data_IF_373980248066
#
_entry.id   IF_373980248066
#
_cell.length_a   1.000
_cell.length_b   1.000
_cell.length_c   1.000
_cell.angle_alpha   90.00
_cell.angle_beta   90.00
_cell.angle_gamma   90.00
#
_symmetry.space_group_name_H-M   'P 1'
#
loop_
_entity.id
_entity.type
_entity.pdbx_description
1 polymer ?
#
# COMPACT_ATOMS: atom_id res chain seq x y z
N UNK A 1 6.18 0.29 -25.19
CA UNK A 1 5.70 1.66 -24.85
C UNK A 1 6.04 0.92 -23.19
N UNK A 2 6.08 1.51 -22.64
CA UNK A 2 5.67 1.00 -21.15
C UNK A 2 4.42 1.05 -21.17
N UNK A 3 3.85 -0.43 -20.18
CA UNK A 3 2.19 -0.73 -19.79
C UNK A 3 1.97 0.72 -18.84
N UNK A 4 0.98 1.04 -19.41
CA UNK A 4 0.13 2.03 -18.30
C UNK A 4 -0.34 1.67 -16.52
N UNK A 5 -0.33 2.16 -15.39
CA UNK A 5 -0.67 1.35 -14.45
C UNK A 5 -1.34 2.88 -13.69
N UNK A 6 -2.82 2.67 -13.21
CA UNK A 6 -3.73 3.56 -12.23
C UNK A 6 -3.41 2.91 -11.30
N UNK A 7 -3.08 4.24 -10.74
CA UNK A 7 -2.77 4.04 -8.84
C UNK A 7 -3.86 4.73 -8.10
N UNK A 8 -4.82 4.00 -7.45
CA UNK A 8 -6.38 4.49 -6.74
C UNK A 8 -5.51 5.04 -5.48
N UNK A 9 -6.01 5.85 -4.60
CA UNK A 9 -5.70 5.79 -3.55
C UNK A 9 -4.51 6.16 -3.39
N UNK A 10 -3.62 6.65 -3.87
CA UNK A 10 -2.52 6.52 -4.24
C UNK A 10 -1.41 7.03 -3.38
N UNK A 11 -2.01 8.09 -2.20
CA UNK A 11 -1.12 9.13 -1.41
C UNK A 11 0.16 9.65 -1.44
N UNK A 12 0.82 9.28 -1.11
CA UNK A 12 2.41 10.01 -1.26
C UNK A 12 3.27 9.47 -2.24
N UNK A 13 2.92 7.80 -2.55
CA UNK A 13 3.05 7.30 -4.14
C UNK A 13 4.38 6.15 -3.80
N UNK A 14 4.07 5.14 -2.15
CA UNK A 14 4.78 4.62 -1.99
C UNK A 14 4.45 3.49 -2.90
N UNK A 15 3.33 3.00 -3.06
CA UNK A 15 2.84 1.58 -4.19
C UNK A 15 3.35 2.29 -5.58
N UNK A 16 3.03 3.29 -5.88
CA UNK A 16 3.39 3.62 -7.02
C UNK A 16 4.79 3.89 -7.57
N UNK A 17 5.94 3.75 -6.75
CA UNK A 17 7.24 3.75 -6.92
C UNK A 17 7.67 2.50 -7.17
N UNK A 18 7.46 1.64 -6.66
CA UNK A 18 7.54 -0.18 -6.65
C UNK A 18 6.81 -0.46 -8.30
N UNK A 19 5.44 0.52 -8.74
CA UNK A 19 5.61 -0.32 -9.74
C UNK A 19 6.22 0.47 -11.20
N UNK A 20 6.46 2.18 -11.02
CA UNK A 20 7.43 2.64 -12.16
C UNK A 20 9.03 1.56 -11.96
N UNK A 21 9.67 1.37 -10.65
CA UNK A 21 10.72 0.40 -11.05
C UNK A 21 10.54 -0.62 -11.40
N UNK A 22 9.17 -1.60 -11.42
CA UNK A 22 8.82 -2.37 -12.58
C UNK A 22 9.27 -2.41 -13.88
N UNK A 23 8.83 -1.42 -14.09
CA UNK A 23 8.77 -0.84 -15.60
C UNK A 23 7.26 0.06 -15.91
N UNK A 24 6.36 0.18 -15.28
CA UNK A 24 5.44 0.74 -15.73
C UNK A 24 5.45 2.50 -15.59
N UNK A 25 4.62 2.50 -16.64
CA UNK A 25 4.13 3.82 -16.44
C UNK A 25 3.37 4.25 -15.62
N UNK A 26 3.32 5.11 -14.24
CA UNK A 26 2.00 4.85 -13.05
C UNK A 26 1.56 6.69 -13.05
N UNK A 27 0.43 6.58 -12.97
CA UNK A 27 -0.48 7.39 -12.70
C UNK A 27 -1.28 7.23 -11.56
N UNK A 28 -1.17 8.43 -10.74
CA UNK A 28 -2.00 8.41 -9.39
C UNK A 28 -3.62 9.24 -9.28
N UNK A 29 -4.25 8.58 -8.67
CA UNK A 29 -5.57 9.46 -8.38
C UNK A 29 -5.81 9.40 -6.51
N UNK A 30 -5.84 10.61 -6.12
CA UNK A 30 -6.25 10.28 -5.07
C UNK A 30 -7.30 11.84 -4.38
N UNK A 31 -8.29 11.72 -3.46
CA UNK A 31 -9.31 12.56 -3.26
C UNK A 31 -8.22 14.09 -2.06
N UNK A 32 -7.43 13.85 -1.83
CA UNK A 32 -6.19 14.60 -1.19
C UNK A 32 -5.20 14.96 -1.88
N UNK A 33 -4.71 16.10 -1.71
CA UNK A 33 -4.01 16.92 -2.86
C UNK A 33 -2.37 16.25 -2.01
N UNK A 34 -1.93 15.74 -2.72
CA UNK A 34 -0.20 14.76 -2.45
C UNK A 34 1.27 15.33 -3.60
N UNK A 35 1.45 16.44 -2.56
CA UNK A 35 2.52 17.55 -3.59
C UNK A 35 4.08 16.97 -3.05
N UNK A 36 3.82 15.35 -2.30
CA UNK A 36 5.39 14.90 -2.55
C UNK A 36 5.48 13.43 -3.58
N UNK A 37 4.23 13.35 -4.21
CA UNK A 37 3.73 12.75 -5.00
C UNK A 37 4.86 12.35 -6.37
N UNK A 38 5.28 11.48 -7.05
CA UNK A 38 6.75 11.84 -7.70
C UNK A 38 6.46 11.34 -9.20
N UNK A 39 4.98 10.97 -9.58
CA UNK A 39 4.66 10.75 -11.21
C UNK A 39 3.15 12.05 -11.14
N UNK A 40 3.10 11.23 -12.83
CA UNK A 40 1.56 12.12 -12.57
C UNK A 40 0.67 11.61 -11.64
N UNK A 41 0.14 12.46 -11.38
CA UNK A 41 -1.19 13.08 -10.30
C UNK A 41 -2.60 14.07 -10.61
N UNK A 42 -3.50 13.35 -10.16
CA UNK A 42 -4.67 13.69 -10.42
C UNK A 42 -5.25 13.88 -8.94
N UNK A 43 -6.02 15.01 -8.51
CA UNK A 43 -6.97 15.45 -7.81
C UNK A 43 -8.41 14.82 -7.51
N UNK A 44 -9.05 14.02 -7.36
CA UNK A 44 -10.03 13.42 -7.78
C UNK A 44 -10.24 12.01 -6.81
N UNK A 45 -12.02 11.49 -7.21
CA UNK A 45 -12.56 10.55 -6.33
C UNK A 45 -11.69 9.73 -7.15
N UNK A 46 -11.47 8.48 -6.62
CA UNK A 46 -10.73 7.39 -6.63
C UNK A 46 -12.16 6.12 -7.22
N UNK A 47 -12.94 5.88 -6.64
CA UNK A 47 -14.34 5.31 -6.88
C UNK A 47 -14.94 6.14 -8.39
N UNK A 48 -14.38 7.34 -8.70
CA UNK A 48 -15.84 7.90 -9.83
C UNK A 48 -14.33 8.01 -11.12
N UNK A 49 -13.52 7.69 -10.86
CA UNK A 49 -12.13 7.92 -11.93
C UNK A 49 -12.49 6.92 -12.80
N UNK A 50 -12.30 7.39 -14.13
CA UNK A 50 -12.18 6.48 -15.25
C UNK A 50 -10.89 5.74 -15.19
N UNK A 51 -11.67 4.29 -15.95
CA UNK A 51 -10.94 2.99 -15.97
C UNK A 51 -10.08 2.66 -16.98
N UNK A 52 -10.74 3.39 -18.01
CA UNK A 52 -10.16 3.28 -19.24
C UNK A 52 -8.82 3.89 -19.75
N UNK A 53 -7.79 3.04 -20.73
CA UNK A 53 -6.76 3.62 -21.25
C UNK A 53 -5.70 3.42 -20.28
N UNK A 54 -5.94 2.35 -19.37
CA UNK A 54 -4.56 1.58 -18.69
C UNK A 54 -4.53 -0.11 -19.01
N UNK A 55 -3.32 -0.60 -18.73
CA UNK A 55 -3.44 -1.98 -18.65
C UNK A 55 -3.23 -2.68 -17.55
N UNK A 56 -3.51 -1.66 -16.45
CA UNK A 56 -3.52 -2.35 -14.93
C UNK A 56 -3.58 -1.46 -13.78
N UNK A 57 -4.70 -1.57 -12.72
CA UNK A 57 -5.15 -1.24 -11.92
C UNK A 57 -4.71 -1.39 -10.68
N UNK A 58 -4.16 -0.26 -10.01
CA UNK A 58 -3.51 -1.21 -8.29
C UNK A 58 -4.72 -0.05 -7.59
N UNK A 59 -5.21 -0.32 -6.17
CA UNK A 59 -5.98 0.38 -5.33
C UNK A 59 -5.54 -0.52 -3.89
N UNK A 60 -5.16 0.97 -3.30
CA UNK A 60 -5.46 0.69 -1.66
C UNK A 60 -6.23 1.78 -0.94
N UNK A 61 -8.03 1.43 -0.93
CA UNK A 61 -8.83 2.06 -0.32
C UNK A 61 -8.69 1.64 0.87
N UNK A 62 -8.95 3.03 2.02
CA UNK A 62 -9.04 3.21 2.82
C UNK A 62 -9.80 2.28 3.80
N UNK A 63 -8.85 1.75 5.38
CA UNK A 63 -8.74 0.91 5.93
C UNK A 63 -8.90 1.05 7.24
N UNK A 64 -9.56 2.02 7.91
CA UNK A 64 -9.90 2.81 9.15
C UNK A 64 -10.94 1.32 9.56
N UNK A 65 -11.36 0.76 9.10
CA UNK A 65 -12.66 -0.46 9.72
C UNK A 65 -12.09 -1.46 10.05
N UNK A 66 -11.05 -2.15 9.34
CA UNK A 66 -10.45 -2.94 9.63
C UNK A 66 -8.85 -2.80 10.52
N UNK A 67 -8.49 -1.85 10.44
CA UNK A 67 -7.18 -1.45 11.05
C UNK A 67 -6.97 -1.94 12.93
N UNK A 68 -6.11 -2.62 13.17
CA UNK A 68 -6.32 -3.02 14.88
C UNK A 68 -6.15 -1.52 15.62
N UNK A 69 -6.51 -0.34 15.17
CA UNK A 69 -6.26 0.87 15.86
C UNK A 69 -7.82 1.20 15.83
N UNK A 70 -8.72 1.07 15.22
CA UNK A 70 -10.15 0.94 15.20
C UNK A 70 -11.06 1.03 16.48
N UNK A 71 -10.05 0.59 17.55
CA UNK A 71 -11.05 0.75 19.12
C UNK A 71 -10.15 1.82 19.41
N UNK A 72 -9.37 2.97 18.54
CA UNK A 72 -8.91 4.25 19.50
C UNK A 72 -9.39 5.24 18.71
N UNK A 73 -10.44 4.80 18.00
CA UNK A 73 -11.70 6.13 17.71
C UNK A 73 -13.00 5.76 17.55
N UNK A 74 -13.64 5.14 18.72
CA UNK A 74 -14.82 5.03 18.99
C UNK A 74 -15.66 5.56 18.27
N UNK A 75 -16.58 5.71 17.29
CA UNK A 75 -17.49 6.36 16.77
C UNK A 75 -17.33 7.44 15.77
N UNK A 76 -16.27 6.96 14.86
CA UNK A 76 -15.73 7.60 13.51
C UNK A 76 -16.28 6.82 12.61
N UNK A 77 -17.33 7.10 12.08
CA UNK A 77 -17.81 6.37 10.82
C UNK A 77 -17.10 6.88 9.42
N UNK A 78 -16.58 5.69 8.88
CA UNK A 78 -15.79 5.62 7.80
C UNK A 78 -16.76 4.62 6.67
N UNK A 79 -16.64 5.24 5.14
CA UNK A 79 -17.32 4.52 4.04
C UNK A 79 -16.18 3.21 3.70
N UNK A 80 -17.10 2.00 4.11
CA UNK A 80 -16.34 0.79 3.28
C UNK A 80 -16.33 0.58 2.12
N UNK A 81 -15.01 0.95 1.28
CA UNK A 81 -14.73 0.89 -0.03
C UNK A 81 -14.25 -0.08 -0.22
N UNK A 82 -13.64 -0.86 0.18
CA UNK A 82 -12.78 -2.29 -0.24
C UNK A 82 -13.93 -3.24 -0.72
N UNK A 83 -15.04 -3.32 -0.37
CA UNK A 83 -16.09 -4.02 -1.25
C UNK A 83 -16.05 -3.49 -2.81
N UNK A 84 -16.95 -2.36 -2.55
CA UNK A 84 -17.23 -1.50 -4.02
C UNK A 84 -15.88 -1.05 -4.68
N UNK A 85 -14.65 -0.96 -4.43
CA UNK A 85 -13.73 -1.14 -4.69
C UNK A 85 -13.52 -1.96 -5.89
N UNK A 86 -13.32 -3.20 -5.28
CA UNK A 86 -13.20 -4.96 -5.97
C UNK A 86 -14.01 -5.12 -6.83
N UNK A 87 -15.28 -5.32 -6.42
CA UNK A 87 -16.09 -4.99 -7.42
C UNK A 87 -16.52 -4.41 -8.84
N UNK A 88 -15.88 -2.96 -8.90
CA UNK A 88 -15.89 -2.32 -9.66
C UNK A 88 -14.60 -2.80 -10.84
N UNK A 89 -13.43 -3.13 -9.74
CA UNK A 89 -11.86 -3.19 -10.88
C UNK A 89 -12.51 -4.67 -11.75
N UNK A 90 -13.37 -5.84 -10.95
CA UNK A 90 -13.63 -7.22 -11.12
C UNK A 90 -14.54 -6.67 -12.92
N UNK A 91 -15.44 -5.80 -12.82
CA UNK A 91 -16.06 -5.35 -14.08
C UNK A 91 -15.53 -5.04 -15.03
N UNK A 92 -14.13 -4.69 -14.88
CA UNK A 92 -13.13 -3.99 -15.95
C UNK A 92 -12.84 -5.31 -17.19
N UNK A 93 -12.22 -6.27 -16.53
CA UNK A 93 -11.45 -7.52 -16.48
C UNK A 93 -10.11 -6.82 -16.80
N UNK A 94 -9.64 -5.81 -16.52
CA UNK A 94 -8.59 -5.51 -16.33
C UNK A 94 -7.42 -6.61 -15.44
N UNK A 95 -5.97 -6.38 -15.75
CA UNK A 95 -5.62 -7.14 -14.56
C UNK A 95 -5.17 -6.12 -13.44
N UNK A 96 -5.87 -6.80 -12.18
CA UNK A 96 -5.31 -5.91 -10.87
C UNK A 96 -4.81 -6.17 -9.42
N UNK A 97 -4.57 -5.19 -8.45
CA UNK A 97 -4.29 -5.76 -7.14
C UNK A 97 -4.98 -4.87 -6.32
N UNK A 98 -5.08 -5.43 -5.30
CA UNK A 98 -6.08 -4.11 -4.21
C UNK A 98 -5.53 -4.48 -2.66
N UNK A 99 -5.01 -4.07 -2.19
CA UNK A 99 -3.87 -3.73 -0.93
C UNK A 99 -5.22 -3.24 0.00
N UNK A 100 -4.60 -3.80 1.20
CA UNK A 100 -5.18 -3.51 2.56
C UNK A 100 -4.74 -3.98 3.67
N UNK A 101 -5.16 -4.12 5.22
CA UNK A 101 -4.64 -4.65 6.14
C UNK A 101 -5.12 -6.01 6.62
N UNK A 102 -4.65 -6.77 7.78
CA UNK A 102 -5.16 -7.99 7.87
C UNK A 102 -6.26 -8.00 8.60
N UNK A 103 -7.36 -8.67 8.33
CA UNK A 103 -8.66 -8.94 8.77
C UNK A 103 -9.47 -7.81 7.88
N UNK A 104 -8.98 -7.77 6.99
CA UNK A 104 -10.44 -6.57 5.61
C UNK A 104 -10.94 -8.05 5.07
N UNK A 105 -12.28 -8.34 4.66
CA UNK A 105 -12.97 -9.32 4.14
C UNK A 105 -12.87 -9.17 2.98
N UNK A 106 -11.67 -9.80 2.14
CA UNK A 106 -11.70 -10.29 0.59
C UNK A 106 -12.44 -11.44 0.22
N UNK A 107 -12.69 -11.01 -1.69
CA UNK A 107 -13.48 -11.93 -1.97
C UNK A 107 -12.75 -13.55 -1.99
N UNK A 108 -13.08 -14.38 -1.85
CA UNK A 108 -12.73 -16.05 -1.95
C UNK A 108 -12.19 -16.48 -3.15
N UNK A 109 -12.82 -15.54 -4.55
CA UNK A 109 -12.60 -16.40 -5.94
C UNK A 109 -11.44 -15.33 -6.36
N UNK A 110 -10.62 -14.29 -5.40
CA UNK A 110 -8.82 -14.04 -5.80
C UNK A 110 -8.01 -14.39 -4.99
N UNK A 111 -6.88 -14.57 -6.34
CA UNK A 111 -5.34 -14.70 -5.24
C UNK A 111 -5.31 -13.59 -4.50
N UNK A 112 -4.99 -14.19 -3.27
CA UNK A 112 -4.65 -13.58 -2.21
C UNK A 112 -2.80 -13.62 -1.28
N UNK A 113 -2.60 -12.69 -1.36
CA UNK A 113 -1.09 -13.02 -0.82
C UNK A 113 -0.40 -12.22 0.28
N UNK A 114 0.24 -12.40 1.37
CA UNK A 114 0.58 -11.42 2.12
C UNK A 114 2.73 -10.93 1.63
N UNK A 115 3.00 -9.56 2.47
CA UNK A 115 4.12 -9.28 2.36
C UNK A 115 4.19 -8.96 3.17
N UNK A 116 6.17 -8.69 3.69
CA UNK A 116 6.24 -8.40 4.70
C UNK A 116 8.03 -7.60 4.56
N UNK A 117 8.06 -6.55 5.07
CA UNK A 117 9.46 -5.65 5.11
C UNK A 117 10.52 -6.30 5.45
N UNK A 118 10.20 -7.52 5.55
CA UNK A 118 11.26 -8.38 6.74
C UNK A 118 11.81 -9.12 5.18
N UNK A 119 10.90 -9.43 4.21
CA UNK A 119 11.34 -10.24 3.18
C UNK A 119 11.97 -10.20 2.42
N UNK A 120 12.40 -8.28 2.28
CA UNK A 120 12.68 -7.60 1.40
C UNK A 120 13.90 -6.69 2.13
N UNK A 121 14.37 -7.22 2.87
CA UNK A 121 15.62 -6.12 3.91
C UNK A 121 15.16 -5.08 4.72
N UNK A 122 14.01 -4.99 4.63
CA UNK A 122 13.38 -3.54 5.06
C UNK A 122 13.60 -3.55 6.90
N UNK A 123 13.79 -2.03 7.21
CA UNK A 123 14.13 -2.05 8.14
C UNK A 123 12.54 -2.16 9.53
N UNK A 124 11.35 -2.42 8.41
CA UNK A 124 9.70 -2.36 9.37
C UNK A 124 9.48 -4.03 9.19
N UNK A 125 8.47 -4.32 10.08
CA UNK A 125 7.56 -5.70 9.36
C UNK A 125 6.36 -5.09 8.43
N UNK A 126 5.75 -4.24 8.70
CA UNK A 126 4.57 -3.94 8.11
C UNK A 126 4.00 -4.78 7.20
N UNK A 127 2.71 -6.02 7.65
CA UNK A 127 2.42 -7.21 7.10
C UNK A 127 1.14 -6.20 6.27
N UNK A 128 1.04 -6.64 4.81
CA UNK A 128 0.40 -6.15 3.72
C UNK A 128 -0.27 -7.43 3.32
N UNK A 129 -1.93 -6.89 2.67
CA UNK A 129 -2.41 -8.36 2.31
C UNK A 129 -2.73 -7.71 1.27
N UNK A 130 -3.01 -8.39 0.17
CA UNK A 130 -3.06 -7.92 -1.29
C UNK A 130 -3.92 -9.29 -2.06
N UNK A 131 -4.69 -8.33 -3.01
CA UNK A 131 -5.63 -9.85 -3.41
C UNK A 131 -5.75 -9.12 -4.81
N UNK A 132 -6.03 -10.25 -6.08
CA UNK A 132 -5.18 -9.53 -6.90
C UNK A 132 -6.77 -10.80 -8.43
N UNK A 133 -7.10 -10.72 -9.58
CA UNK A 133 -7.24 -11.35 -10.37
C UNK A 133 -6.12 -12.16 -10.75
N UNK A 134 -4.91 -11.93 -10.83
CA UNK A 134 -3.68 -12.77 -11.21
C UNK A 134 -3.26 -13.23 -10.24
N UNK A 135 -2.75 -14.73 -10.78
CA UNK A 135 -1.68 -15.27 -9.50
C UNK A 135 -0.42 -15.05 -9.51
N UNK A 136 -0.42 -14.37 -8.38
CA UNK A 136 0.74 -13.28 -7.84
C UNK A 136 1.32 -14.22 -6.61
N UNK A 137 2.41 -14.47 -6.74
CA UNK A 137 3.08 -15.25 -5.57
C UNK A 137 3.68 -14.32 -4.44
N UNK A 138 3.44 -14.53 -2.66
CA UNK A 138 3.73 -13.93 -2.05
C UNK A 138 5.44 -14.30 -1.80
N UNK A 139 6.16 -13.85 -0.79
CA UNK A 139 7.58 -14.41 -0.38
C UNK A 139 7.25 -14.12 1.13
N UNK A 140 8.06 -15.43 1.95
CA UNK A 140 7.89 -15.92 3.24
C UNK A 140 8.62 -14.97 4.13
N UNK A 141 8.39 -14.73 5.12
CA UNK A 141 8.82 -13.60 6.21
C UNK A 141 10.10 -14.36 6.96
N UNK A 142 11.33 -13.49 6.60
CA UNK A 142 12.35 -13.15 7.19
C UNK A 142 12.44 -12.59 8.67
N UNK A 143 11.77 -12.71 9.66
CA UNK A 143 11.81 -11.61 10.95
C UNK A 143 13.00 -12.40 11.83
N UNK A 144 13.76 -13.20 11.46
CA UNK A 144 15.15 -13.83 12.44
C UNK A 144 16.52 -13.30 11.61
N UNK A 145 15.71 -12.54 10.93
CA UNK A 145 17.44 -11.74 9.67
C UNK A 145 17.47 -10.39 9.88
N UNK A 146 15.86 -10.00 10.36
CA UNK A 146 15.32 -8.66 10.54
C UNK A 146 16.91 -7.79 11.69
N UNK A 147 17.72 -7.08 11.57
CA UNK A 147 18.39 -6.19 12.51
C UNK A 147 17.95 -4.86 12.46
N UNK A 148 17.82 -4.30 13.26
CA UNK A 148 17.65 -2.35 13.77
C UNK A 148 16.08 -2.41 13.79
N UNK A 149 15.14 -3.18 13.72
CA UNK A 149 13.76 -3.14 13.58
C UNK A 149 13.39 -1.58 14.06
N UNK A 150 12.47 -0.96 13.09
CA UNK A 150 11.85 0.00 13.77
C UNK A 150 10.39 0.19 13.57
N UNK A 151 9.88 0.47 14.04
CA UNK A 151 8.31 1.02 14.46
C UNK A 151 8.20 2.21 13.41
N UNK A 152 7.24 2.26 12.28
CA UNK A 152 6.75 3.32 11.45
C UNK A 152 5.38 3.04 11.58
N UNK A 153 4.65 4.17 12.76
CA UNK A 153 2.92 4.02 13.13
C UNK A 153 2.44 5.93 13.14
N UNK A 154 1.92 6.36 13.00
CA UNK A 154 0.66 7.30 13.17
C UNK A 154 0.92 7.75 14.19
N UNK A 155 0.97 7.12 15.16
CA UNK A 155 1.13 7.76 16.43
C UNK A 155 2.23 7.26 17.43
N UNK A 156 3.24 8.20 18.48
CA UNK A 156 4.15 7.39 19.40
C UNK A 156 3.35 7.18 19.96
N UNK A 157 3.56 5.58 20.46
CA UNK A 157 3.44 5.06 21.14
C UNK A 157 3.95 5.67 22.53
N UNK A 158 3.06 6.11 23.48
CA UNK A 158 3.00 6.80 24.32
C UNK A 158 4.23 5.77 25.65
N UNK A 159 5.24 6.96 26.02
CA UNK A 159 6.47 6.77 26.76
C UNK A 159 5.88 5.84 28.08
N UNK A 160 4.83 5.21 28.18
CA UNK A 160 4.17 4.17 28.93
C UNK A 160 4.68 3.00 29.40
N UNK A 161 5.51 2.61 28.41
CA UNK A 161 7.07 1.04 28.99
C UNK A 161 6.14 0.31 28.42
N UNK A 162 4.49 -0.46 28.60
CA UNK A 162 4.31 -0.98 28.00
C UNK A 162 4.06 -1.66 26.94
N UNK A 163 4.30 -1.03 25.89
CA UNK A 163 4.88 -1.72 24.16
C UNK A 163 5.93 -2.28 24.33
N UNK A 164 5.75 -3.58 24.09
CA UNK A 164 6.96 -4.63 23.50
C UNK A 164 7.26 -4.40 22.19
N UNK A 165 7.12 -3.35 21.64
CA UNK A 165 7.39 -3.01 20.34
C UNK A 165 8.40 -2.56 19.93
N UNK A 166 8.65 -2.51 18.34
CA UNK A 166 10.34 -1.72 18.20
C UNK A 166 9.88 0.25 18.39
N UNK A 167 10.96 0.34 18.66
CA UNK A 167 11.48 1.62 18.63
C UNK A 167 10.26 2.50 17.65
N UNK A 168 10.02 3.62 18.28
CA UNK A 168 9.39 4.52 17.11
C UNK A 168 10.18 5.02 16.33
N UNK A 169 10.25 5.01 14.77
CA UNK A 169 11.46 6.09 14.29
C UNK A 169 11.06 7.16 13.99
N UNK A 170 12.35 8.00 14.06
CA UNK A 170 12.01 9.68 13.58
C UNK A 170 11.21 9.79 11.79
N UNK A 171 11.01 10.96 11.66
CA UNK A 171 10.72 10.94 10.24
C UNK A 171 11.52 10.75 9.16
N UNK A 172 13.20 11.28 9.01
CA UNK A 172 14.19 10.46 8.23
C UNK A 172 14.16 8.95 8.62
N UNK A 173 14.89 8.64 9.38
CA UNK A 173 14.68 6.97 9.73
C UNK A 173 13.54 6.12 8.89
N UNK A 174 12.33 6.62 9.56
CA UNK A 174 10.91 5.82 8.45
C UNK A 174 10.84 6.06 7.41
N UNK A 175 11.27 7.43 6.44
CA UNK A 175 11.83 7.24 5.13
C UNK A 175 12.90 6.34 4.60
N UNK A 176 13.65 5.91 5.33
CA UNK A 176 15.13 4.98 4.98
C UNK A 176 14.27 3.96 5.26
N UNK A 177 13.90 3.34 6.52
CA UNK A 177 13.05 1.87 6.29
C UNK A 177 11.87 1.73 5.71
N UNK A 178 10.94 2.37 5.10
CA UNK A 178 10.30 2.29 4.08
C UNK A 178 10.75 2.08 2.60
N UNK A 179 11.65 2.95 2.66
CA UNK A 179 12.39 3.12 1.24
C UNK A 179 11.78 4.24 0.28
N UNK A 180 11.66 5.09 0.56
CA UNK A 180 10.45 6.83 0.49
C UNK A 180 11.46 7.50 0.41
N UNK A 181 12.46 7.61 0.00
CA UNK A 181 13.25 9.18 -0.03
C UNK A 181 12.77 10.31 -0.47
N UNK A 182 11.68 10.61 -1.34
CA UNK A 182 11.27 11.50 -1.52
C UNK A 182 10.18 12.33 -0.74
N UNK A 183 9.31 11.52 0.37
CA UNK A 183 8.03 11.54 1.27
C UNK A 183 8.67 12.60 2.13
N UNK A 184 8.02 13.13 2.29
CA UNK A 184 8.55 14.50 2.99
C UNK A 184 7.79 14.62 4.87
N UNK A 185 6.67 13.84 4.89
CA UNK A 185 5.37 14.32 5.68
C UNK A 185 5.28 12.31 6.25
N UNK A 186 5.42 12.61 7.73
CA UNK A 186 5.46 11.45 8.46
C UNK A 186 3.66 11.11 8.09
N UNK A 187 2.73 11.06 7.88
CA UNK A 187 1.75 10.55 7.92
C UNK A 187 1.71 10.03 6.04
N UNK A 188 2.23 10.97 5.24
CA UNK A 188 2.41 9.75 3.88
C UNK A 188 3.18 8.77 4.10
N UNK A 189 4.29 8.49 4.88
CA UNK A 189 5.31 7.59 5.02
C UNK A 189 4.23 6.87 5.94
N UNK A 190 3.66 7.23 7.35
CA UNK A 190 3.20 5.75 8.06
C UNK A 190 2.04 5.00 7.53
N UNK A 191 1.40 5.77 5.99
CA UNK A 191 -0.02 5.04 5.57
C UNK A 191 0.48 4.65 4.00
N UNK A 192 1.90 4.82 3.65
CA UNK A 192 2.54 4.27 2.46
C UNK A 192 2.23 2.47 2.75
N UNK A 193 2.70 1.83 0.99
CA UNK A 193 2.90 1.00 1.24
C UNK A 193 4.25 0.78 0.53
N UNK A 194 5.39 0.47 1.49
CA UNK A 194 6.71 0.34 1.16
C UNK A 194 7.06 0.02 -0.57
N UNK A 195 7.67 0.43 -0.89
CA UNK A 195 7.73 0.71 -3.08
C UNK A 195 8.41 -1.01 -3.44
N UNK A 196 9.36 -1.65 -2.53
CA UNK A 196 9.45 -2.84 -2.52
C UNK A 196 8.64 -3.78 -2.67
N UNK A 197 7.22 -3.88 -1.96
CA UNK A 197 6.21 -4.85 -2.65
C UNK A 197 5.40 -5.07 -3.36
N UNK A 198 5.54 -4.03 -4.23
CA UNK A 198 4.91 -3.42 -5.31
C UNK A 198 5.65 -3.33 -6.69
N UNK A 199 7.04 -3.44 -6.52
CA UNK A 199 7.77 -3.93 -7.39
C UNK A 199 8.02 -5.37 -7.52
N UNK A 200 7.76 -5.82 -6.61
CA UNK A 200 7.98 -7.39 -6.63
C UNK A 200 6.76 -7.93 -7.07
N UNK A 201 5.30 -7.14 -6.83
CA UNK A 201 4.40 -7.40 -7.65
C UNK A 201 4.24 -6.99 -9.28
N UNK A 202 4.74 -5.68 -9.36
CA UNK A 202 4.62 -5.41 -10.63
C UNK A 202 5.27 -6.41 -11.67
N UNK A 203 6.69 -6.83 -10.88
CA UNK A 203 7.64 -8.01 -12.61
C UNK A 203 6.57 -8.70 -12.37
N UNK A 204 6.19 -9.58 -11.74
CA UNK A 204 5.42 -10.55 -11.99
C UNK A 204 4.12 -10.10 -12.49
N UNK A 205 3.28 -9.16 -12.38
CA UNK A 205 2.33 -8.80 -13.41
C UNK A 205 2.83 -8.53 -15.57
N UNK A 206 4.09 -7.70 -15.71
CA UNK A 206 5.03 -7.97 -16.99
C UNK A 206 5.36 -9.00 -17.47
N UNK A 207 5.85 -10.28 -16.75
CA UNK A 207 6.25 -11.82 -17.36
C UNK A 207 4.78 -12.67 -16.60
N UNK A 208 3.72 -11.57 -16.85
CA UNK A 208 2.20 -12.56 -16.81
C UNK A 208 1.56 -13.34 -18.41
#
# INVERSE_FOLDING_TARGET
MRPRLLDLFCGDGGAAMGYHRAGFEVIGVDLAPHPDYPFEFHQGDAMAWPLDGYDVVHASPPCPLYAATKSLHPGATHPDLLGPTIDRLQATGLPFVVENVEGAPYPADLFRLMLCGSSFGLRVRRHRWFVSNMMLMGLPCEHARQLDLVGVYGHSSGADGRNKGPRQATTDEARDAMGMPWATKRKGITNAIPPAYTEHLGRQLLGA
#
